data_IF_017909697527
#
_entry.id   IF_017909697527
#
_cell.length_a   1.000
_cell.length_b   1.000
_cell.length_c   1.000
_cell.angle_alpha   90.00
_cell.angle_beta   90.00
_cell.angle_gamma   90.00
#
_symmetry.space_group_name_H-M   'P 1'
#
loop_
_entity.id
_entity.type
_entity.pdbx_description
1 polymer ?
#
# COMPACT_ATOMS: atom_id res chain seq x y z
N UNK A 1 20.02 -12.05 -13.30
CA UNK A 1 19.46 -10.55 -13.11
C UNK A 1 18.46 -9.96 -14.32
N UNK A 2 17.05 -10.37 -14.28
CA UNK A 2 16.22 -10.18 -15.75
C UNK A 2 16.26 -8.34 -15.91
N UNK A 3 17.27 -7.98 -15.94
CA UNK A 3 17.14 -6.38 -16.36
C UNK A 3 18.20 -5.98 -17.62
N UNK A 4 17.37 -5.24 -18.56
CA UNK A 4 17.98 -4.91 -19.58
C UNK A 4 18.40 -3.35 -19.73
N UNK A 5 19.41 -3.02 -20.07
CA UNK A 5 19.76 -1.31 -19.68
C UNK A 5 20.21 -0.90 -20.91
N UNK A 6 19.39 0.13 -21.58
CA UNK A 6 19.38 0.89 -22.75
C UNK A 6 20.82 1.42 -22.76
N UNK A 7 21.90 1.04 -23.39
CA UNK A 7 23.29 1.66 -23.97
C UNK A 7 23.63 2.34 -22.86
N UNK A 8 25.14 2.75 -23.13
CA UNK A 8 26.42 2.86 -22.51
C UNK A 8 26.04 3.87 -21.39
N UNK A 9 25.10 5.01 -21.59
CA UNK A 9 24.61 6.50 -20.70
C UNK A 9 24.22 5.88 -19.82
N UNK A 10 22.71 4.82 -20.08
CA UNK A 10 22.44 4.24 -18.91
C UNK A 10 22.84 3.40 -17.66
N UNK A 11 24.05 2.84 -18.60
CA UNK A 11 24.39 1.99 -17.61
C UNK A 11 25.63 3.03 -16.82
N UNK A 12 26.19 3.89 -17.40
CA UNK A 12 26.98 4.86 -16.45
C UNK A 12 26.23 6.34 -15.11
N UNK A 13 24.86 5.73 -15.75
CA UNK A 13 24.11 6.78 -15.01
C UNK A 13 23.62 6.14 -14.00
N UNK A 14 23.48 4.66 -13.97
CA UNK A 14 23.05 3.84 -12.87
C UNK A 14 24.19 4.06 -11.95
N UNK A 15 25.90 3.57 -12.33
CA UNK A 15 26.93 3.59 -11.51
C UNK A 15 27.15 4.59 -10.76
N UNK A 16 27.07 5.43 -11.33
CA UNK A 16 26.86 7.11 -10.57
C UNK A 16 25.91 7.11 -9.58
N UNK A 17 24.85 6.64 -9.35
CA UNK A 17 23.45 6.94 -8.66
C UNK A 17 24.17 6.15 -7.06
N UNK A 18 23.55 7.32 -6.46
CA UNK A 18 23.93 7.29 -5.05
C UNK A 18 22.45 7.09 -4.13
N UNK A 19 21.66 6.82 -5.19
CA UNK A 19 20.41 6.13 -4.83
C UNK A 19 19.21 5.90 -5.32
N UNK A 20 18.93 4.71 -4.81
CA UNK A 20 17.60 4.03 -6.02
C UNK A 20 16.28 4.29 -5.42
N UNK A 21 15.19 4.74 -6.10
CA UNK A 21 13.51 4.70 -5.90
C UNK A 21 13.41 3.31 -5.95
N UNK A 22 12.77 2.59 -4.85
CA UNK A 22 11.65 1.56 -4.78
C UNK A 22 10.75 1.59 -4.50
N UNK A 23 10.02 1.58 -4.97
CA UNK A 23 8.29 1.23 -4.92
C UNK A 23 7.34 0.35 -4.60
N UNK A 24 6.41 0.11 -4.17
CA UNK A 24 5.51 -1.36 -3.69
C UNK A 24 5.21 -2.36 -4.56
N UNK A 25 5.18 -1.99 -5.57
CA UNK A 25 5.33 -3.15 -6.99
C UNK A 25 6.81 -3.54 -7.32
N UNK A 26 8.10 -3.08 -6.62
CA UNK A 26 9.02 -3.71 -7.09
C UNK A 26 8.89 -4.60 -5.95
N UNK A 27 8.06 -4.31 -4.33
CA UNK A 27 8.34 -5.36 -3.43
C UNK A 27 7.55 -6.47 -3.47
N UNK A 28 6.58 -6.36 -3.85
CA UNK A 28 5.14 -6.81 -3.75
C UNK A 28 4.71 -6.49 -5.18
N UNK A 29 4.50 -7.65 -6.03
CA UNK A 29 4.11 -8.12 -7.26
C UNK A 29 2.14 -8.58 -6.80
N UNK A 30 1.15 -7.81 -7.63
CA UNK A 30 0.36 -8.84 -7.86
C UNK A 30 -0.11 -10.26 -6.86
N UNK A 31 0.98 -10.91 -7.56
CA UNK A 31 1.27 -12.45 -7.29
C UNK A 31 1.68 -12.73 -6.02
N UNK A 32 2.03 -11.80 -5.40
CA UNK A 32 2.87 -12.01 -3.88
C UNK A 32 1.87 -11.05 -2.71
N UNK A 33 0.42 -10.51 -3.18
CA UNK A 33 -0.76 -9.87 -2.66
C UNK A 33 -1.77 -10.78 -2.37
N UNK A 34 -2.27 -11.07 -1.35
CA UNK A 34 -3.72 -11.38 -1.63
C UNK A 34 -4.63 -11.02 -0.31
N UNK A 35 -6.10 -11.04 -0.79
CA UNK A 35 -6.62 -10.99 1.05
C UNK A 35 -7.09 -12.19 1.61
N UNK A 36 -6.66 -12.47 2.48
CA UNK A 36 -6.74 -13.66 3.19
C UNK A 36 -8.52 -13.84 4.10
N UNK A 37 -8.89 -12.54 4.31
CA UNK A 37 -9.84 -12.67 5.23
C UNK A 37 -10.68 -11.06 4.82
N UNK A 38 -11.97 -10.75 4.77
CA UNK A 38 -12.77 -10.27 4.46
C UNK A 38 -14.04 -10.10 5.91
N UNK A 39 -14.00 -9.21 6.73
CA UNK A 39 -15.09 -9.17 7.53
C UNK A 39 -16.14 -7.66 7.31
N UNK A 40 -17.25 -7.86 6.74
CA UNK A 40 -17.88 -6.50 6.95
C UNK A 40 -18.80 -7.09 8.21
N UNK A 41 -19.38 -5.35 8.74
CA UNK A 41 -20.11 -5.41 9.89
C UNK A 41 -21.29 -5.54 9.52
N UNK A 42 -22.47 -6.29 10.17
CA UNK A 42 -23.13 -6.39 10.16
C UNK A 42 -24.39 -5.08 9.86
N UNK A 43 -25.40 -4.87 8.89
CA UNK A 43 -26.36 -4.27 8.21
C UNK A 43 -25.48 -3.39 7.59
N UNK A 44 -23.73 -3.38 7.47
CA UNK A 44 -23.18 -2.91 6.14
C UNK A 44 -23.78 -3.70 4.53
N UNK A 45 -23.64 -2.88 3.47
CA UNK A 45 -24.31 -3.38 2.30
C UNK A 45 -22.71 -3.92 1.48
N UNK A 46 -22.22 -5.28 1.33
CA UNK A 46 -21.28 -5.78 1.23
C UNK A 46 -20.65 -5.09 -0.44
N UNK A 47 -21.29 -4.95 -1.28
CA UNK A 47 -20.99 -4.48 -2.23
C UNK A 47 -20.91 -2.97 -2.62
N UNK A 48 -21.46 -2.20 -1.88
CA UNK A 48 -21.17 -0.76 -1.73
C UNK A 48 -20.02 -0.20 -1.27
N UNK A 49 -20.04 -1.19 0.27
CA UNK A 49 -18.03 -1.43 0.98
C UNK A 49 -16.90 -1.78 0.11
N UNK A 50 -16.96 -3.07 -0.74
CA UNK A 50 -16.22 -3.49 -1.67
C UNK A 50 -15.82 -2.32 -2.70
N UNK A 51 -17.16 -1.90 -3.35
CA UNK A 51 -17.02 -0.59 -4.24
C UNK A 51 -16.19 0.24 -3.90
N UNK A 52 -16.65 1.54 -2.43
CA UNK A 52 -16.26 2.48 -2.05
C UNK A 52 -14.25 1.70 -1.49
N UNK A 53 -14.42 0.85 -1.14
CA UNK A 53 -12.69 0.79 -0.35
C UNK A 53 -11.63 0.05 -1.75
N UNK A 54 -12.68 -0.23 -2.74
CA UNK A 54 -12.18 -0.79 -3.82
C UNK A 54 -11.22 0.48 -5.03
N UNK A 55 -12.29 1.35 -4.87
CA UNK A 55 -11.98 3.02 -5.48
C UNK A 55 -11.22 3.50 -4.86
N UNK A 56 -11.24 3.88 -3.97
CA UNK A 56 -10.12 4.36 -3.33
C UNK A 56 -8.76 4.21 -2.81
N UNK A 57 -8.33 2.31 -3.04
CA UNK A 57 -7.28 2.18 -2.61
C UNK A 57 -7.02 2.40 -4.44
N UNK A 58 -8.00 1.95 -5.81
CA UNK A 58 -7.24 2.42 -6.66
C UNK A 58 -6.69 4.09 -7.09
N UNK A 59 -7.49 4.46 -6.42
CA UNK A 59 -7.15 6.04 -6.60
C UNK A 59 -5.85 6.00 -5.97
N UNK A 60 -5.56 5.26 -4.94
CA UNK A 60 -3.84 5.52 -4.10
C UNK A 60 -3.52 5.10 -5.49
N UNK A 61 -3.24 4.48 -6.42
CA UNK A 61 -2.27 3.99 -7.26
C UNK A 61 -1.17 2.81 -6.75
N UNK A 62 -1.44 1.90 -5.33
CA UNK A 62 -1.01 1.11 -4.46
C UNK A 62 -0.49 -0.12 -5.19
N UNK A 63 0.35 -0.94 -4.73
CA UNK A 63 0.41 -2.27 -5.43
C UNK A 63 -1.48 -3.34 -5.03
N UNK A 64 -1.76 -2.61 -3.28
CA UNK A 64 -3.26 -3.01 -3.53
C UNK A 64 -4.18 -2.89 -4.40
N UNK A 65 -4.10 -1.99 -5.89
CA UNK A 65 -5.13 -1.59 -6.38
C UNK A 65 -5.52 -2.55 -7.28
N UNK A 66 -4.31 -3.50 -7.48
CA UNK A 66 -5.03 -4.64 -8.35
C UNK A 66 -6.16 -5.98 -7.76
N UNK A 67 -4.89 -6.22 -6.12
CA UNK A 67 -6.25 -7.17 -5.73
C UNK A 67 -7.42 -6.77 -4.99
N UNK A 68 -7.62 -5.41 -5.23
CA UNK A 68 -8.64 -4.94 -5.02
C UNK A 68 -9.88 -4.53 -6.05
N UNK A 69 -8.86 -4.37 -7.27
CA UNK A 69 -9.73 -4.52 -8.74
C UNK A 69 -10.18 -6.18 -9.06
N UNK A 70 -8.98 -6.89 -8.57
CA UNK A 70 -9.88 -8.23 -8.57
C UNK A 70 -11.39 -8.85 -7.61
N UNK A 71 -10.91 -8.02 -6.28
CA UNK A 71 -12.02 -8.80 -5.55
C UNK A 71 -13.48 -7.74 -6.17
N UNK A 72 -13.07 -6.78 -7.09
CA UNK A 72 -14.49 -5.82 -7.22
C UNK A 72 -15.02 -6.92 -8.39
N UNK A 73 -14.15 -7.35 -8.92
CA UNK A 73 -14.59 -8.10 -10.38
C UNK A 73 -15.26 -8.98 -10.09
N UNK A 74 -14.99 -9.91 -9.13
CA UNK A 74 -15.81 -11.35 -8.34
C UNK A 74 -16.76 -11.15 -7.91
N UNK A 75 -16.95 -9.73 -7.43
CA UNK A 75 -18.33 -9.29 -6.33
C UNK A 75 -19.31 -8.79 -7.41
N UNK A 76 -18.84 -8.62 -8.66
CA UNK A 76 -19.47 -7.55 -9.72
C UNK A 76 -20.04 -6.19 -9.12
N UNK A 77 -19.08 -5.88 -8.35
CA UNK A 77 -18.75 -4.48 -7.59
C UNK A 77 -18.36 -3.37 -8.90
N UNK A 78 -18.75 -2.42 -9.27
CA UNK A 78 -18.43 -1.15 -10.22
C UNK A 78 -17.21 -0.47 -9.78
N UNK A 79 -16.30 -0.10 -10.42
CA UNK A 79 -15.22 1.39 -9.79
C UNK A 79 -16.31 2.46 -9.84
N UNK A 80 -16.40 3.54 -8.60
CA UNK A 80 -16.85 4.56 -7.88
C UNK A 80 -16.03 5.53 -8.49
N UNK A 81 -16.55 7.09 -8.83
CA UNK A 81 -15.71 8.69 -8.78
C UNK A 81 -14.97 8.47 -7.67
N UNK A 82 -13.75 8.87 -7.06
CA UNK A 82 -13.40 9.59 -6.25
C UNK A 82 -12.76 10.98 -6.13
N UNK A 83 -13.28 11.46 -5.27
CA UNK A 83 -13.28 13.37 -5.21
C UNK A 83 -12.69 13.37 -3.67
N UNK A 84 -12.02 14.58 -3.92
CA UNK A 84 -11.51 15.20 -2.40
C UNK A 84 -10.08 13.99 -2.13
N UNK A 85 -9.46 12.84 -2.69
CA UNK A 85 -8.66 12.01 -2.52
C UNK A 85 -7.08 12.61 -1.54
N UNK A 86 -7.28 12.36 -0.08
CA UNK A 86 -5.43 12.43 0.13
C UNK A 86 -5.43 11.24 0.58
N UNK A 87 -3.72 11.35 0.66
CA UNK A 87 -3.05 10.52 1.50
C UNK A 87 -2.87 11.39 2.94
N UNK A 88 -2.81 10.35 4.15
CA UNK A 88 -2.32 10.83 5.51
C UNK A 88 -1.20 10.28 5.66
N UNK A 89 -0.01 10.92 6.64
CA UNK A 89 1.15 10.13 6.87
C UNK A 89 1.21 9.11 8.47
N UNK A 90 -0.32 9.67 8.60
CA UNK A 90 -0.73 8.13 9.66
C UNK A 90 -0.79 6.58 9.27
N UNK A 91 -1.13 6.91 7.82
CA UNK A 91 -0.91 5.42 7.42
C UNK A 91 -2.37 5.41 6.74
N UNK A 92 -3.18 6.46 6.00
CA UNK A 92 -4.38 6.13 5.14
C UNK A 92 -4.99 6.99 4.69
N UNK A 93 -5.86 7.11 3.98
CA UNK A 93 -6.54 7.73 2.70
C UNK A 93 -7.67 8.13 3.25
N UNK A 94 -8.20 9.09 2.78
CA UNK A 94 -9.55 10.04 2.76
C UNK A 94 -9.91 10.11 1.51
N UNK A 95 -11.16 10.27 1.40
CA UNK A 95 -11.95 10.18 -0.21
C UNK A 95 -13.41 10.69 -0.11
N UNK A 96 -14.21 11.73 -1.02
CA UNK A 96 -15.30 11.15 -1.08
C UNK A 96 -15.67 10.27 -2.09
N UNK A 97 -16.79 9.75 -1.90
CA UNK A 97 -17.54 8.63 -2.88
C UNK A 97 -19.15 8.66 -2.80
N UNK A 98 -19.34 9.47 -4.16
CA UNK A 98 -20.68 9.52 -4.13
C UNK A 98 -21.16 10.56 -2.82
N UNK A 99 -20.54 11.41 -2.66
CA UNK A 99 -20.81 12.81 -1.42
C UNK A 99 -20.30 11.78 0.20
N UNK A 100 -20.04 10.70 0.19
CA UNK A 100 -19.68 10.27 1.57
C UNK A 100 -18.21 9.94 1.39
N UNK A 101 -17.98 10.58 3.08
CA UNK A 101 -16.75 10.53 3.41
C UNK A 101 -16.26 8.71 3.56
N UNK A 102 -15.17 8.84 2.81
CA UNK A 102 -14.75 7.01 3.22
C UNK A 102 -13.35 7.32 3.41
N UNK A 103 -12.79 6.51 4.64
CA UNK A 103 -11.27 6.58 4.89
C UNK A 103 -11.36 5.07 5.00
N UNK A 104 -10.03 5.04 4.44
CA UNK A 104 -9.27 3.32 4.18
C UNK A 104 -7.78 3.47 4.56
N UNK A 105 -7.43 2.89 5.62
CA UNK A 105 -6.12 3.02 6.03
C UNK A 105 -5.69 1.61 7.38
N UNK A 106 -4.82 1.93 8.21
CA UNK A 106 -4.04 1.23 8.98
C UNK A 106 -5.41 1.53 10.36
N UNK A 107 -5.16 0.56 11.38
CA UNK A 107 -5.74 0.41 12.59
C UNK A 107 -5.53 2.02 13.10
N UNK A 108 -4.43 2.13 13.31
CA UNK A 108 -3.86 3.49 14.12
C UNK A 108 -4.57 4.71 13.43
N UNK A 109 -4.41 5.07 12.42
CA UNK A 109 -5.18 5.68 11.36
C UNK A 109 -6.80 6.46 11.88
N UNK A 110 -7.25 4.93 12.00
CA UNK A 110 -8.95 4.82 12.65
C UNK A 110 -9.00 5.33 13.39
N UNK A 111 -8.27 4.64 14.36
CA UNK A 111 -7.92 5.25 16.37
C UNK A 111 -7.66 7.00 15.88
N UNK A 112 -7.16 7.43 15.17
CA UNK A 112 -6.72 9.17 14.83
C UNK A 112 -7.57 9.97 14.16
N UNK A 113 -8.87 8.90 13.76
CA UNK A 113 -9.90 9.55 13.14
C UNK A 113 -11.00 9.53 13.65
N UNK A 114 -10.59 8.98 15.13
CA UNK A 114 -11.89 8.81 15.98
C UNK A 114 -13.18 7.81 15.46
N UNK A 115 -12.05 6.63 14.83
CA UNK A 115 -13.16 5.69 14.25
C UNK A 115 -12.99 4.38 15.39
N UNK A 116 -14.27 4.35 15.55
CA UNK A 116 -14.13 3.02 17.35
C UNK A 116 -14.16 1.99 16.14
N UNK A 117 -13.10 0.86 16.23
CA UNK A 117 -13.03 -0.37 15.92
C UNK A 117 -13.18 -1.49 17.24
N UNK A 118 -13.49 -2.72 16.53
CA UNK A 118 -14.18 -3.67 17.71
C UNK A 118 -12.78 -3.98 18.21
N UNK A 119 -13.05 -4.36 19.56
CA UNK A 119 -11.15 -4.86 20.10
C UNK A 119 -10.58 -6.17 19.76
N UNK A 120 -11.27 -7.13 19.21
CA UNK A 120 -11.01 -8.14 18.54
C UNK A 120 -10.29 -7.91 17.26
N UNK A 121 -10.42 -6.91 16.02
CA UNK A 121 -10.16 -6.69 15.17
C UNK A 121 -8.32 -6.00 15.15
N UNK A 122 -7.34 -6.49 16.22
CA UNK A 122 -6.07 -6.31 15.93
C UNK A 122 -5.21 -7.56 15.26
N UNK A 123 -5.93 -6.40 13.51
CA UNK A 123 -4.84 -7.35 12.46
C UNK A 123 -3.71 -6.87 12.04
N UNK A 124 -2.85 -7.37 12.06
CA UNK A 124 -1.83 -6.67 11.43
C UNK A 124 -1.75 -6.81 10.07
N UNK A 125 -1.22 -6.04 9.24
CA UNK A 125 -1.06 -5.88 7.50
C UNK A 125 -2.94 -5.83 7.47
N UNK A 126 -4.10 -5.28 7.54
CA UNK A 126 -5.29 -4.97 7.56
C UNK A 126 -5.02 -3.66 7.08
N UNK A 127 -6.61 -4.02 6.06
CA UNK A 127 -7.35 -2.56 5.16
C UNK A 127 -8.10 -2.42 6.32
N UNK A 128 -8.76 -1.25 7.09
CA UNK A 128 -9.69 -0.86 7.26
C UNK A 128 -10.42 0.03 6.81
N UNK A 129 -11.83 0.46 6.98
CA UNK A 129 -12.84 1.36 5.93
C UNK A 129 -13.52 1.53 7.22
N UNK A 130 -14.05 2.60 7.10
CA UNK A 130 -14.84 3.88 7.77
C UNK A 130 -15.74 4.48 6.71
N UNK A 131 -17.25 4.29 6.39
CA UNK A 131 -17.79 5.32 6.00
C UNK A 131 -18.91 6.57 6.96
N UNK A 132 -18.39 7.30 6.27
CA UNK A 132 -19.15 8.55 7.48
C UNK A 132 -18.88 8.70 9.17
N UNK A 133 -17.52 8.05 9.29
CA UNK A 133 -16.89 7.71 10.72
C UNK A 133 -17.58 6.67 10.81
N UNK A 134 -18.09 6.19 10.38
CA UNK A 134 -18.67 4.35 10.92
C UNK A 134 -17.41 3.43 10.33
N UNK A 135 -16.91 2.69 11.15
CA UNK A 135 -16.35 1.38 11.01
C UNK A 135 -17.10 0.45 10.21
N UNK A 136 -17.21 0.03 8.72
CA UNK A 136 -17.80 -0.95 8.23
C UNK A 136 -17.16 -1.80 7.69
N UNK A 137 -15.94 -2.14 7.42
CA UNK A 137 -15.32 -3.94 7.16
C UNK A 137 -13.85 -3.47 7.51
N UNK A 138 -13.10 -4.39 7.73
CA UNK A 138 -11.97 -4.86 7.15
C UNK A 138 -11.48 -5.78 6.93
N UNK A 139 -10.29 -5.76 5.86
CA UNK A 139 -9.82 -6.69 4.41
C UNK A 139 -8.18 -7.31 5.39
N UNK A 140 -7.89 -8.19 5.13
CA UNK A 140 -6.46 -8.92 6.21
C UNK A 140 -5.97 -9.13 4.72
N UNK A 141 -4.47 -8.51 4.61
CA UNK A 141 -3.90 -8.39 3.62
C UNK A 141 -2.53 -9.53 3.89
N UNK A 142 -2.12 -10.58 3.19
CA UNK A 142 -1.26 -11.37 3.01
C UNK A 142 -0.42 -10.62 2.18
N UNK A 143 1.03 -10.42 2.26
CA UNK A 143 2.49 -10.11 1.52
C UNK A 143 3.16 -11.60 1.73
N UNK A 144 3.60 -11.96 0.22
CA UNK A 144 4.64 -12.78 0.76
C UNK A 144 6.31 -12.34 -0.38
N UNK A 145 7.03 -12.45 0.75
CA UNK A 145 8.19 -11.94 0.43
C UNK A 145 8.91 -12.57 -0.47
N UNK A 146 9.54 -11.89 -1.95
CA UNK A 146 10.08 -12.71 -2.65
C UNK A 146 11.61 -12.48 -2.76
N UNK A 147 12.45 -13.94 -2.41
CA UNK A 147 13.71 -14.38 -2.33
C UNK A 147 14.52 -12.93 -3.14
N UNK A 148 14.07 -13.11 -4.70
CA UNK A 148 14.99 -12.26 -5.20
C UNK A 148 15.26 -10.70 -4.88
N UNK A 149 13.67 -10.49 -4.40
CA UNK A 149 13.34 -8.80 -4.11
C UNK A 149 14.49 -9.10 -2.52
N UNK A 150 14.62 -9.47 -1.50
CA UNK A 150 14.88 -9.92 -0.42
C UNK A 150 16.75 -9.85 -0.69
N UNK A 151 17.08 -10.53 -1.64
CA UNK A 151 18.67 -10.33 -1.83
C UNK A 151 18.98 -9.30 -2.69
N UNK A 152 18.02 -8.29 -3.60
CA UNK A 152 18.20 -7.34 -4.19
C UNK A 152 18.60 -6.24 -2.93
N UNK A 153 17.52 -6.27 -2.29
CA UNK A 153 18.11 -5.46 -0.78
C UNK A 153 18.89 -5.61 0.40
N UNK A 154 19.18 -6.55 0.08
CA UNK A 154 20.78 -7.08 0.62
C UNK A 154 21.89 -6.46 0.11
N UNK A 155 22.11 -6.84 -1.50
CA UNK A 155 23.38 -5.95 -1.85
C UNK A 155 22.72 -4.73 -2.06
N UNK A 156 21.63 -3.87 -2.46
CA UNK A 156 22.01 -2.45 -1.91
C UNK A 156 22.30 -2.07 -0.46
N UNK A 157 21.77 -2.79 0.76
CA UNK A 157 22.91 -2.38 1.88
C UNK A 157 24.31 -2.64 2.29
N UNK A 158 24.97 -3.44 1.24
CA UNK A 158 26.44 -3.83 1.19
C UNK A 158 26.95 -2.85 0.03
N UNK A 159 26.14 -2.03 -0.64
CA UNK A 159 26.48 -0.72 -1.30
C UNK A 159 26.36 0.32 -0.83
N UNK A 160 27.27 1.15 -1.84
CA UNK A 160 26.83 2.91 -0.90
C UNK A 160 25.73 3.35 -1.55
N UNK A 161 25.14 2.87 -2.11
CA UNK A 161 23.38 3.26 -2.61
C UNK A 161 21.98 3.24 -1.79
N UNK A 162 22.00 4.55 -1.66
CA UNK A 162 20.93 4.50 -0.54
C UNK A 162 19.43 3.91 -0.69
N UNK A 163 18.56 3.56 -0.62
CA UNK A 163 16.89 2.84 -0.79
C UNK A 163 16.68 4.28 -0.48
N UNK A 164 15.52 4.73 -1.65
CA UNK A 164 14.49 5.57 -0.84
C UNK A 164 13.43 4.79 -1.29
N UNK A 165 12.04 4.41 -0.55
CA UNK A 165 11.40 3.72 -0.47
C UNK A 165 9.98 4.26 -0.72
N UNK A 166 9.78 5.01 -2.31
CA UNK A 166 8.82 5.61 -2.90
C UNK A 166 7.33 4.84 -2.53
N UNK A 167 6.69 4.37 -1.39
CA UNK A 167 5.72 3.51 -1.59
C UNK A 167 4.76 4.10 -1.27
N UNK A 168 3.32 3.87 -1.62
CA UNK A 168 2.21 4.43 -1.34
C UNK A 168 0.89 3.21 -0.37
N UNK A 169 1.85 2.29 -0.55
CA UNK A 169 0.91 1.20 0.28
C UNK A 169 1.21 1.35 2.06
N UNK A 170 -0.23 1.89 2.52
CA UNK A 170 0.17 2.30 4.24
C UNK A 170 0.33 1.44 4.75
N UNK A 171 0.24 0.09 4.70
CA UNK A 171 1.10 -1.33 5.27
C UNK A 171 2.43 -1.11 5.06
N UNK A 172 3.39 -0.81 3.97
CA UNK A 172 4.72 -1.40 4.10
C UNK A 172 5.30 -0.24 4.88
N UNK A 173 5.87 -0.70 6.04
CA UNK A 173 6.43 0.13 6.84
C UNK A 173 8.04 -0.11 7.24
N UNK A 174 8.58 0.36 7.03
CA UNK A 174 10.04 0.23 7.94
C UNK A 174 9.61 -1.22 8.73
N UNK A 175 9.29 -1.31 9.81
CA UNK A 175 9.06 -2.64 10.72
C UNK A 175 8.42 -3.75 9.87
N UNK A 176 7.57 -3.46 9.42
CA UNK A 176 7.00 -4.19 7.85
C UNK A 176 7.85 -5.23 6.94
N UNK A 177 8.53 -4.44 6.66
CA UNK A 177 9.49 -4.96 5.61
C UNK A 177 10.74 -5.44 6.23
N UNK A 178 11.33 -5.05 7.51
CA UNK A 178 12.20 -5.80 8.22
C UNK A 178 11.63 -7.14 9.17
N UNK A 179 10.35 -7.17 9.38
CA UNK A 179 9.73 -8.78 9.79
C UNK A 179 9.70 -9.30 8.55
N UNK A 180 9.20 -8.45 7.37
CA UNK A 180 8.82 -9.88 6.44
C UNK A 180 10.28 -10.37 5.64
N UNK A 181 11.12 -9.24 5.63
CA UNK A 181 12.61 -9.59 5.03
C UNK A 181 13.55 -10.07 5.62
N UNK A 182 13.29 -10.43 6.80
CA UNK A 182 14.26 -10.51 7.88
C UNK A 182 15.37 -9.50 7.80
N UNK A 183 15.78 -8.40 8.15
CA UNK A 183 16.80 -7.50 7.75
C UNK A 183 16.08 -6.08 8.25
N UNK A 184 17.52 -5.65 8.50
CA UNK A 184 17.66 -4.04 9.29
C UNK A 184 17.19 -3.41 8.23
N UNK A 185 16.06 -2.31 8.41
CA UNK A 185 15.99 -1.02 7.68
C UNK A 185 16.90 0.26 8.01
N UNK A 186 17.26 0.22 8.73
CA UNK A 186 17.87 1.52 9.67
C UNK A 186 18.78 2.42 8.24
N UNK A 187 19.13 1.43 6.95
CA UNK A 187 19.45 2.40 5.61
C UNK A 187 18.57 2.84 5.24
N UNK A 188 17.39 2.46 5.33
CA UNK A 188 16.67 2.58 4.63
C UNK A 188 15.81 4.13 4.71
N UNK A 189 15.29 5.07 3.47
CA UNK A 189 14.58 5.96 3.58
C UNK A 189 13.18 5.96 3.28
N UNK A 190 12.32 6.43 4.31
CA UNK A 190 10.59 6.37 3.58
C UNK A 190 10.66 7.83 3.86
N UNK A 191 10.11 9.17 2.95
CA UNK A 191 9.87 10.38 2.65
C UNK A 191 8.69 10.66 3.14
N UNK A 192 7.83 11.30 3.29
CA UNK A 192 6.22 11.70 3.40
C UNK A 192 5.89 11.52 2.26
N UNK A 193 4.72 10.83 2.20
CA UNK A 193 3.58 10.83 1.35
C UNK A 193 3.57 11.58 0.15
N UNK A 194 3.78 12.53 0.00
CA UNK A 194 3.71 13.86 -0.51
C UNK A 194 4.52 13.72 -1.63
N UNK A 195 5.80 13.34 -0.72
CA UNK A 195 6.72 13.52 -1.97
C UNK A 195 6.96 12.09 -2.61
N UNK A 196 6.51 11.20 -1.97
CA UNK A 196 6.83 9.38 -2.87
C UNK A 196 5.79 9.45 -3.50
N UNK A 197 4.74 10.20 -3.53
CA UNK A 197 3.39 10.22 -4.96
C UNK A 197 4.07 10.82 -6.11
N UNK A 198 4.93 12.07 -6.21
CA UNK A 198 5.87 12.47 -6.90
C UNK A 198 6.93 11.60 -7.02
N UNK A 199 7.35 10.86 -6.50
CA UNK A 199 8.94 10.52 -6.85
C UNK A 199 8.61 8.98 -7.17
N UNK A 200 7.23 8.18 -7.38
CA UNK A 200 6.44 7.49 -7.46
C UNK A 200 5.75 7.26 -9.00
N UNK A 201 5.11 8.23 -9.59
CA UNK A 201 4.56 8.61 -10.98
C UNK A 201 4.91 9.08 -12.08
N UNK A 202 6.47 8.71 -12.34
CA UNK A 202 7.47 8.15 -13.48
C UNK A 202 6.64 6.97 -13.83
#
# INVERSE_FOLDING_TARGET
>A
TGSAIAGWSGASDIGRSKHLIVTDKDLFTARNISIEDIRILDGAFPDKVISYTGSVIVASGSCLATVFTDLMQRNNCTLMPVESFTCNESGGLTALVNGEEVLVGSSAFMNLKGVHLPQQLNAKNAVFTSINGLFVASFKIKYVPVQSVQNALFGLLRTKIAPIFAVRDFNITPLMLSQKFKMSTDGFDFPAYSKRYAMSAA
#
